data_IF_664075844837
#
_entry.id   IF_664075844837
#
_cell.length_a   1.000
_cell.length_b   1.000
_cell.length_c   1.000
_cell.angle_alpha   90.00
_cell.angle_beta   90.00
_cell.angle_gamma   90.00
#
_symmetry.space_group_name_H-M   'P 1'
#
loop_
_entity.id
_entity.type
_entity.pdbx_description
1 polymer ?
#
# COMPACT_ATOMS: atom_id res chain seq x y z
N UNK A 1 -11.01 -17.43 16.92
CA UNK A 1 -11.46 -16.32 16.07
C UNK A 1 -10.81 -17.45 14.95
N UNK A 2 -11.47 -18.25 13.62
CA UNK A 2 -10.53 -18.24 12.09
C UNK A 2 -10.35 -17.02 11.71
N UNK A 3 -8.43 -16.30 11.44
CA UNK A 3 -8.20 -15.48 10.90
C UNK A 3 -8.56 -15.71 9.49
N UNK A 4 -8.63 -16.91 8.67
CA UNK A 4 -9.28 -17.25 7.53
C UNK A 4 -10.44 -16.45 7.02
N UNK A 5 -11.54 -17.03 7.70
CA UNK A 5 -12.56 -16.32 7.59
C UNK A 5 -13.01 -15.17 7.59
N UNK A 6 -12.25 -14.16 8.83
CA UNK A 6 -11.95 -12.91 9.03
C UNK A 6 -11.76 -12.23 7.77
N UNK A 7 -10.52 -12.71 7.28
CA UNK A 7 -9.63 -12.00 5.89
C UNK A 7 -10.61 -12.30 4.87
N UNK A 8 -11.14 -13.71 4.60
CA UNK A 8 -12.29 -13.38 3.70
C UNK A 8 -13.50 -12.40 3.40
N UNK A 9 -14.06 -12.23 5.03
CA UNK A 9 -14.95 -11.16 5.01
C UNK A 9 -14.46 -9.45 4.99
N UNK A 10 -13.55 -9.07 5.10
CA UNK A 10 -12.70 -7.97 5.08
C UNK A 10 -12.76 -8.22 3.16
N UNK A 11 -12.18 -8.88 2.82
CA UNK A 11 -12.05 -9.10 1.29
C UNK A 11 -13.30 -9.07 0.87
N UNK A 12 -14.29 -9.54 1.16
CA UNK A 12 -16.08 -9.11 0.65
C UNK A 12 -16.41 -7.87 0.22
N UNK A 13 -16.22 -6.71 1.95
CA UNK A 13 -16.21 -5.81 2.43
C UNK A 13 -15.79 -4.74 1.52
N UNK A 14 -14.68 -4.97 1.10
CA UNK A 14 -13.85 -3.53 0.13
C UNK A 14 -14.28 -4.13 -1.27
N UNK A 15 -15.27 -4.92 -1.60
CA UNK A 15 -15.19 -5.36 -3.02
C UNK A 15 -16.67 -4.62 -2.79
N UNK A 16 -17.43 -5.27 -1.97
CA UNK A 16 -19.07 -5.09 -1.94
C UNK A 16 -19.27 -3.59 -1.91
N UNK A 17 -18.68 -3.06 -1.02
CA UNK A 17 -18.90 -1.50 -0.21
C UNK A 17 -18.13 -0.63 -0.52
N UNK A 18 -18.63 0.44 -0.74
CA UNK A 18 -17.23 1.67 -0.83
C UNK A 18 -16.80 2.19 0.78
N UNK A 19 -16.00 1.29 0.99
CA UNK A 19 -15.18 1.69 2.65
C UNK A 19 -14.40 2.50 2.38
N UNK A 20 -13.60 3.57 3.38
CA UNK A 20 -12.98 4.76 3.41
C UNK A 20 -11.91 4.65 4.51
N UNK A 21 -12.43 3.94 5.25
CA UNK A 21 -11.59 3.49 6.66
C UNK A 21 -11.72 2.60 7.43
N UNK A 22 -10.85 2.12 8.46
CA UNK A 22 -10.54 1.01 8.94
C UNK A 22 -11.23 0.74 9.87
N UNK A 23 -12.34 1.40 10.13
CA UNK A 23 -13.17 1.54 11.82
C UNK A 23 -14.31 1.23 11.03
N UNK A 24 -15.02 1.70 9.45
CA UNK A 24 -15.88 0.95 8.82
C UNK A 24 -16.06 -0.28 8.18
N UNK A 25 -14.87 -0.72 8.67
CA UNK A 25 -14.53 -2.52 8.12
C UNK A 25 -14.68 -3.13 9.75
N UNK A 26 -14.40 -2.71 10.41
CA UNK A 26 -14.23 -3.32 12.18
C UNK A 26 -16.08 -3.19 12.47
N UNK A 27 -16.77 -2.34 12.29
CA UNK A 27 -18.49 -2.43 12.26
C UNK A 27 -18.72 -3.62 11.41
N UNK A 28 -18.33 -3.91 10.14
CA UNK A 28 -19.48 -4.71 9.43
C UNK A 28 -18.40 -5.66 9.83
N UNK A 29 -17.23 -5.93 10.30
CA UNK A 29 -16.81 -7.42 11.03
C UNK A 29 -17.61 -7.75 12.02
N UNK A 30 -18.00 -6.58 13.26
CA UNK A 30 -18.70 -6.84 14.18
C UNK A 30 -19.92 -7.25 14.12
N UNK A 31 -20.89 -6.56 12.72
CA UNK A 31 -22.04 -7.03 12.39
C UNK A 31 -22.38 -8.20 11.66
N UNK A 32 -21.09 -8.92 11.09
CA UNK A 32 -20.84 -10.42 10.52
C UNK A 32 -20.51 -11.19 12.05
N UNK A 33 -20.84 -11.10 13.44
CA UNK A 33 -20.55 -11.54 14.72
C UNK A 33 -18.70 -11.91 14.56
N UNK A 34 -18.19 -11.14 14.26
CA UNK A 34 -16.83 -11.20 14.05
C UNK A 34 -16.22 -9.96 14.96
N UNK A 35 -15.68 -10.38 16.02
CA UNK A 35 -14.89 -9.29 16.85
C UNK A 35 -13.12 -8.80 16.07
N UNK A 36 -13.07 -7.73 16.04
CA UNK A 36 -11.65 -6.96 15.72
C UNK A 36 -11.21 -5.66 16.09
N UNK A 37 -10.09 -5.15 16.45
CA UNK A 37 -9.70 -3.84 16.43
C UNK A 37 -9.61 -3.55 15.23
N UNK A 38 -9.09 -2.39 15.40
CA UNK A 38 -8.81 -1.53 14.17
C UNK A 38 -7.37 -1.79 14.04
N UNK A 39 -6.67 -2.23 15.17
CA UNK A 39 -4.80 -2.58 14.48
C UNK A 39 -4.90 -4.02 14.17
N UNK A 40 -5.90 -4.82 14.64
CA UNK A 40 -6.14 -5.94 13.96
C UNK A 40 -6.00 -6.00 12.29
N UNK A 41 -7.43 -5.06 11.91
CA UNK A 41 -7.57 -4.76 10.44
C UNK A 41 -6.57 -4.18 10.03
N UNK A 42 -5.87 -3.70 10.44
CA UNK A 42 -4.28 -2.10 10.10
C UNK A 42 -3.38 -4.13 9.32
N UNK A 43 -3.33 -4.41 10.03
CA UNK A 43 -2.79 -5.55 9.68
C UNK A 43 -3.39 -6.31 8.55
N UNK A 44 -4.14 -6.88 8.63
CA UNK A 44 -5.31 -7.09 7.90
C UNK A 44 -5.22 -7.03 6.60
N UNK A 45 -5.70 -5.95 6.13
CA UNK A 45 -5.68 -5.24 5.44
C UNK A 45 -3.91 -5.04 4.60
N UNK A 46 -2.71 -4.87 5.66
CA UNK A 46 -1.34 -5.18 4.70
C UNK A 46 -1.28 -6.72 4.06
N UNK A 47 -2.18 -7.13 5.23
CA UNK A 47 -1.64 -8.81 4.56
C UNK A 47 -2.79 -9.36 3.13
N UNK A 48 -3.94 -8.55 3.31
CA UNK A 48 -4.41 -8.77 1.97
C UNK A 48 -3.65 -7.99 0.33
N UNK A 49 -2.75 -7.24 0.86
CA UNK A 49 -2.46 -6.04 -0.17
C UNK A 49 -3.49 -5.10 -0.71
N UNK A 50 -4.35 -4.72 0.06
CA UNK A 50 -5.52 -3.79 0.20
C UNK A 50 -4.88 -2.27 0.08
N UNK A 51 -5.19 -1.63 -0.63
CA UNK A 51 -4.73 -0.18 -0.95
C UNK A 51 -6.17 0.55 -1.09
N UNK A 52 -5.57 2.13 -0.37
CA UNK A 52 -6.30 2.76 -0.81
C UNK A 52 -6.60 3.63 -2.33
N UNK A 53 -7.64 4.09 -2.89
CA UNK A 53 -7.44 4.52 -3.83
C UNK A 53 -8.27 5.73 -3.94
N UNK A 54 -7.64 6.91 -4.71
CA UNK A 54 -9.04 8.49 -4.89
C UNK A 54 -9.92 7.99 -5.56
N UNK A 55 -11.28 8.67 -5.16
CA UNK A 55 -12.50 8.55 -6.00
C UNK A 55 -12.32 10.49 -6.59
N UNK A 56 -13.54 10.39 -7.51
CA UNK A 56 -14.08 11.69 -8.22
C UNK A 56 -14.09 12.71 -7.23
N UNK A 57 -14.31 12.43 -6.18
CA UNK A 57 -15.29 13.58 -4.99
C UNK A 57 -14.13 13.88 -4.32
N UNK A 58 -12.50 13.35 -4.72
CA UNK A 58 -11.17 13.51 -3.61
C UNK A 58 -11.41 12.75 -1.98
N UNK A 59 -12.68 11.89 -2.32
CA UNK A 59 -12.50 10.87 -1.11
C UNK A 59 -11.46 9.67 -1.58
N UNK A 60 -11.71 8.66 -0.47
CA UNK A 60 -10.71 7.41 -0.61
C UNK A 60 -11.37 6.30 -0.14
N UNK A 61 -11.34 4.92 -0.83
CA UNK A 61 -11.59 4.05 -0.62
C UNK A 61 -10.84 2.72 -0.76
N UNK A 62 -11.20 1.77 0.18
CA UNK A 62 -10.15 0.82 -0.06
C UNK A 62 -10.36 -0.33 -1.11
N UNK A 63 -9.58 -0.52 -2.10
CA UNK A 63 -9.66 -1.77 -3.74
C UNK A 63 -8.89 -2.62 -3.13
N UNK A 64 -9.22 -3.89 -3.62
CA UNK A 64 -7.94 -5.41 -4.34
C UNK A 64 -7.42 -4.26 -5.70
N UNK A 65 -5.96 -4.90 -5.64
CA UNK A 65 -5.13 -4.99 -6.70
C UNK A 65 -6.01 -6.00 -7.61
N UNK A 66 -6.51 -5.93 -8.95
CA UNK A 66 -7.10 -6.97 -10.15
C UNK A 66 -5.99 -7.60 -10.76
N UNK A 67 -5.07 -6.96 -11.12
CA UNK A 67 -3.10 -7.55 -11.89
C UNK A 67 -2.11 -6.77 -11.36
N UNK A 68 -1.15 -7.22 -11.83
CA UNK A 68 0.32 -6.87 -11.71
C UNK A 68 0.28 -5.33 -12.62
N UNK A 69 -0.29 -5.32 -13.43
CA UNK A 69 -0.53 -3.99 -14.09
C UNK A 69 -0.71 -3.04 -13.34
N UNK A 70 -2.12 -3.58 -13.15
CA UNK A 70 -3.03 -2.58 -12.02
C UNK A 70 -2.25 -2.35 -11.07
N UNK A 71 -1.66 -3.53 -10.60
CA UNK A 71 -0.33 -3.05 -9.03
C UNK A 71 0.45 -1.99 -9.23
N UNK A 72 1.22 -1.61 -10.05
CA UNK A 72 2.23 -1.18 -10.25
C UNK A 72 1.26 0.68 -10.97
N UNK A 73 0.77 1.01 -11.95
CA UNK A 73 -0.44 2.03 -11.69
C UNK A 73 -0.97 2.61 -10.61
N UNK A 74 -1.15 1.07 -10.06
CA UNK A 74 -1.40 2.03 -8.42
C UNK A 74 -0.75 2.52 -7.57
N UNK A 75 0.10 2.01 -7.77
CA UNK A 75 1.41 2.35 -7.18
C UNK A 75 2.17 3.54 -7.34
N UNK A 76 2.32 4.39 -8.68
CA UNK A 76 1.80 5.24 -9.39
C UNK A 76 1.12 6.59 -8.30
N UNK A 77 -0.21 6.50 -8.94
CA UNK A 77 -1.29 7.15 -8.15
C UNK A 77 -0.95 7.38 -6.94
N UNK A 78 -0.51 6.70 -6.24
CA UNK A 78 -0.28 6.65 -4.71
C UNK A 78 1.25 7.26 -4.40
N UNK A 79 1.85 7.48 -4.75
CA UNK A 79 3.23 8.54 -4.44
C UNK A 79 3.02 10.20 -4.96
N UNK A 80 3.06 10.69 -4.07
CA UNK A 80 3.07 12.21 -3.73
C UNK A 80 3.62 13.01 -4.69
N UNK A 81 5.19 12.70 -4.03
CA UNK A 81 6.50 13.15 -4.89
C UNK A 81 7.40 11.99 -4.79
N UNK A 82 8.70 12.52 -5.32
CA UNK A 82 10.13 11.70 -5.30
C UNK A 82 11.22 12.40 -4.95
N UNK A 83 12.13 12.69 -4.35
CA UNK A 83 13.83 13.05 -4.13
C UNK A 83 14.50 12.18 -3.93
N UNK A 84 15.53 12.56 -4.90
CA UNK A 84 16.57 11.51 -5.01
C UNK A 84 17.77 12.07 -4.31
N UNK A 85 18.63 11.95 -3.26
CA UNK A 85 20.15 11.99 -2.98
C UNK A 85 20.91 10.85 -2.50
N UNK A 86 22.08 11.34 -3.51
CA UNK A 86 23.41 9.75 -3.63
C UNK A 86 22.58 8.61 -3.80
N UNK A 87 22.33 7.88 -3.13
CA UNK A 87 21.94 6.65 -2.84
C UNK A 87 21.07 6.44 -2.36
N UNK A 88 20.02 7.38 -1.84
CA UNK A 88 19.19 7.68 -1.44
C UNK A 88 17.62 7.92 -1.85
N UNK A 89 16.34 7.44 -2.19
CA UNK A 89 15.41 8.02 -2.59
C UNK A 89 14.24 7.88 -1.47
N UNK A 90 14.05 9.38 -1.36
CA UNK A 90 12.63 9.71 -0.33
C UNK A 90 11.32 9.86 -1.19
N UNK A 91 10.53 9.10 -0.88
CA UNK A 91 8.98 8.91 -1.64
C UNK A 91 8.20 9.68 -0.39
N UNK A 92 7.28 10.17 -0.97
CA UNK A 92 5.92 10.82 0.04
C UNK A 92 4.55 9.84 -1.03
N UNK A 93 4.13 9.34 0.31
CA UNK A 93 3.16 8.45 -0.23
C UNK A 93 1.58 8.43 0.44
N UNK A 94 0.74 8.19 -0.32
CA UNK A 94 -0.37 8.79 0.29
C UNK A 94 -1.00 7.72 1.43
N UNK A 95 -1.16 8.71 2.69
CA UNK A 95 -1.38 7.87 4.01
C UNK A 95 -1.95 6.51 4.23
N UNK A 96 -1.31 5.36 4.79
CA UNK A 96 -1.67 4.02 4.74
C UNK A 96 -1.69 3.38 3.53
N UNK A 97 -0.88 3.66 2.13
CA UNK A 97 -0.13 2.94 1.39
C UNK A 97 1.28 2.17 1.36
N UNK A 98 1.97 3.22 2.30
CA UNK A 98 3.22 2.93 2.50
C UNK A 98 3.43 1.14 2.44
N UNK A 99 2.89 0.54 2.92
CA UNK A 99 2.93 -0.97 2.73
C UNK A 99 2.88 -1.68 1.47
N UNK A 100 2.11 -1.20 0.42
CA UNK A 100 1.49 -1.72 -0.78
C UNK A 100 2.96 -1.16 -1.24
N UNK A 101 3.36 0.21 -1.36
CA UNK A 101 4.48 0.42 -2.66
C UNK A 101 5.51 -0.03 -1.95
N UNK A 102 6.13 -0.28 -0.88
CA UNK A 102 7.14 -0.93 -0.47
C UNK A 102 7.05 -2.13 -0.61
N UNK A 103 5.92 -3.10 -0.67
CA UNK A 103 6.14 -4.70 -1.14
C UNK A 103 6.21 -4.52 -2.79
N UNK A 104 5.82 -3.71 -3.55
CA UNK A 104 6.00 -3.24 -5.08
C UNK A 104 7.47 -2.85 -5.16
N UNK A 105 8.04 -1.64 -4.28
CA UNK A 105 9.57 -1.54 -4.96
C UNK A 105 10.49 -2.83 -4.33
N UNK A 106 10.11 -3.54 -3.13
CA UNK A 106 10.82 -4.57 -3.02
C UNK A 106 10.93 -5.59 -4.18
N UNK A 107 9.90 -5.97 -4.75
CA UNK A 107 9.53 -7.11 -5.76
C UNK A 107 10.35 -7.04 -7.19
N UNK A 108 10.21 -5.64 -7.88
CA UNK A 108 10.37 -4.82 -8.39
C UNK A 108 12.34 -4.94 -8.86
N UNK A 109 12.64 -4.50 -7.25
CA UNK A 109 14.23 -3.70 -7.15
C UNK A 109 14.78 -4.85 -6.32
N UNK A 110 14.24 -5.77 -5.80
CA UNK A 110 15.16 -6.72 -5.07
C UNK A 110 16.65 -6.54 -5.02
N UNK A 111 17.50 -6.74 -5.98
CA UNK A 111 18.49 -6.90 -6.19
C UNK A 111 19.17 -5.58 -6.36
N UNK A 112 18.87 -4.66 -6.63
CA UNK A 112 19.39 -3.03 -6.67
C UNK A 112 19.01 -2.64 -4.65
N UNK A 113 18.04 -2.97 -4.34
CA UNK A 113 17.93 -2.37 -2.63
C UNK A 113 18.67 -2.55 -1.81
N UNK A 114 19.12 -1.67 -1.16
CA UNK A 114 20.25 -2.47 0.44
C UNK A 114 19.02 -2.63 1.10
N UNK A 115 18.38 -1.37 1.09
CA UNK A 115 17.68 -1.55 2.30
C UNK A 115 15.78 -0.31 1.76
N UNK A 116 15.12 -0.39 2.21
CA UNK A 116 13.66 0.30 2.56
C UNK A 116 12.91 0.28 4.02
N UNK A 117 12.85 1.38 4.12
CA UNK A 117 12.41 2.17 5.79
C UNK A 117 11.25 2.65 5.43
N UNK A 118 9.78 2.53 5.96
CA UNK A 118 9.32 3.08 5.81
C UNK A 118 8.22 4.04 6.76
N UNK A 119 7.43 4.48 6.88
CA UNK A 119 6.48 4.97 8.05
C UNK A 119 5.03 5.19 7.46
N UNK A 120 4.05 5.68 7.66
CA UNK A 120 2.63 5.84 7.11
C UNK A 120 2.33 6.40 6.12
N UNK A 121 3.20 7.66 5.73
CA UNK A 121 3.31 8.59 4.35
C UNK A 121 4.42 8.75 4.02
N UNK A 122 5.33 8.57 4.37
CA UNK A 122 7.22 8.23 3.34
C UNK A 122 7.75 6.71 3.46
N UNK A 123 8.38 6.77 2.66
CA UNK A 123 9.19 5.94 1.94
C UNK A 123 10.67 6.05 1.89
N UNK A 124 12.02 5.68 2.52
CA UNK A 124 13.03 5.97 1.90
C UNK A 124 13.77 4.38 1.34
N UNK A 125 13.98 4.50 0.55
CA UNK A 125 14.64 3.57 -0.09
C UNK A 125 16.09 3.95 -0.13
N UNK A 126 17.19 3.19 0.50
CA UNK A 126 18.58 3.07 -0.24
C UNK A 126 19.42 1.98 -0.74
N UNK A 127 19.77 2.66 -2.36
CA UNK A 127 20.16 1.51 -3.09
C UNK A 127 21.85 1.11 -2.70
N UNK A 128 21.77 0.24 -3.37
CA UNK A 128 23.04 -0.60 -3.76
C UNK A 128 24.49 0.55 -4.17
N UNK A 129 24.16 1.29 -5.12
CA UNK A 129 24.98 2.46 -5.70
C UNK A 129 24.07 3.38 -6.29
N UNK A 130 24.96 4.64 -5.98
CA UNK A 130 24.32 5.94 -6.72
C UNK A 130 23.40 5.63 -8.32
N UNK A 131 24.25 4.82 -9.13
CA UNK A 131 23.86 4.78 -10.82
C UNK A 131 22.22 3.92 -10.54
N UNK A 132 22.46 2.57 -9.38
CA UNK A 132 21.38 2.22 -8.78
C UNK A 132 20.20 3.04 -8.59
N UNK A 133 20.77 4.07 -7.93
CA UNK A 133 19.53 4.89 -7.33
C UNK A 133 19.15 5.72 -8.42
N UNK A 134 19.22 6.49 -9.32
CA UNK A 134 19.20 6.87 -10.54
C UNK A 134 18.19 6.03 -11.23
N UNK A 135 18.71 4.62 -11.53
CA UNK A 135 17.71 3.49 -12.31
C UNK A 135 16.23 3.32 -11.71
N UNK A 136 16.50 3.58 -10.47
CA UNK A 136 14.86 2.77 -9.42
C UNK A 136 14.25 4.36 -10.02
N UNK A 137 14.94 5.40 -9.19
CA UNK A 137 14.29 7.14 -9.48
C UNK A 137 13.31 6.82 -10.56
N UNK A 138 14.08 7.23 -11.71
CA UNK A 138 13.61 6.87 -12.99
C UNK A 138 12.50 6.29 -13.40
N UNK A 139 12.68 5.48 -13.03
CA UNK A 139 11.43 4.09 -13.41
C UNK A 139 10.51 4.64 -12.43
N UNK A 140 10.35 4.99 -10.58
CA UNK A 140 9.49 5.00 -10.33
C UNK A 140 8.65 6.54 -10.29
N UNK A 141 9.73 7.54 -11.09
CA UNK A 141 8.85 8.52 -11.65
C UNK A 141 7.72 8.32 -12.66
N UNK A 142 7.85 6.99 -13.45
CA UNK A 142 7.46 6.77 -14.80
C UNK A 142 6.31 5.49 -14.46
N UNK A 143 6.16 5.39 -12.58
CA UNK A 143 4.95 4.18 -12.28
C UNK A 143 4.07 4.86 -12.73
#
# INVERSE_FOLDING_TARGET
MNKKERLEKIRRFVTDYQIGTQEEIVEHLKEAGITATQATVSRDIKELGIVKIPLRDNTYVYELPKSIVKSLQLAEDNIESAELMDKMINLQVIPGNTAFVKAQLTETFADKIFSCLADDSSILVIARSENLAEEIFEQVKNW
#
